data_IF_988330792460
#
_entry.id   IF_988330792460
#
_cell.length_a   1.000
_cell.length_b   1.000
_cell.length_c   1.000
_cell.angle_alpha   90.00
_cell.angle_beta   90.00
_cell.angle_gamma   90.00
#
_symmetry.space_group_name_H-M   'P 1'
#
loop_
_entity.id
_entity.type
_entity.pdbx_description
1 polymer ?
#
# COMPACT_ATOMS: atom_id res chain seq x y z
N UNK A 1 -29.75 20.55 -55.87
CA UNK A 1 -30.04 21.72 -54.37
C UNK A 1 -30.66 21.14 -53.77
N UNK A 2 -30.09 20.56 -52.33
CA UNK A 2 -29.06 21.75 -51.28
C UNK A 2 -27.95 20.32 -50.42
N UNK A 3 -26.94 20.90 -50.16
CA UNK A 3 -25.93 20.33 -49.45
C UNK A 3 -25.98 21.25 -47.97
N UNK A 4 -25.92 20.56 -47.07
CA UNK A 4 -25.67 20.90 -45.46
C UNK A 4 -24.86 20.17 -45.01
N UNK A 5 -23.67 20.77 -44.57
CA UNK A 5 -22.49 20.37 -43.55
C UNK A 5 -22.72 19.96 -42.17
N UNK A 6 -21.90 19.25 -42.04
CA UNK A 6 -20.48 19.32 -40.29
C UNK A 6 -21.61 19.31 -39.20
N UNK A 7 -21.39 18.98 -38.40
CA UNK A 7 -20.42 19.04 -37.30
C UNK A 7 -19.96 17.37 -36.90
N UNK A 8 -18.10 17.44 -36.51
CA UNK A 8 -17.02 16.77 -35.84
C UNK A 8 -17.38 17.10 -34.44
N UNK A 9 -17.50 15.75 -34.23
CA UNK A 9 -17.35 15.82 -32.28
C UNK A 9 -16.41 14.21 -32.30
N UNK A 10 -15.45 14.88 -31.68
CA UNK A 10 -14.63 13.71 -31.09
C UNK A 10 -15.60 13.56 -29.37
N UNK A 11 -16.37 12.27 -29.71
CA UNK A 11 -16.33 11.83 -28.31
C UNK A 11 -14.57 11.00 -28.17
N UNK A 12 -14.33 12.36 -27.17
CA UNK A 12 -13.15 11.76 -26.58
C UNK A 12 -13.44 10.80 -26.02
N UNK A 13 -12.39 9.42 -26.08
CA UNK A 13 -12.49 8.16 -25.02
C UNK A 13 -11.53 9.13 -24.71
N UNK A 14 -12.50 9.41 -22.59
CA UNK A 14 -11.53 9.32 -22.06
C UNK A 14 -11.58 8.01 -21.35
N UNK A 15 -10.05 7.93 -21.84
CA UNK A 15 -9.30 6.59 -21.95
C UNK A 15 -9.17 6.96 -20.26
N UNK A 16 -10.06 7.06 -19.46
CA UNK A 16 -9.90 7.23 -17.46
C UNK A 16 -8.88 6.22 -17.64
N UNK A 17 -7.82 6.64 -17.74
CA UNK A 17 -6.40 5.53 -17.06
C UNK A 17 -6.54 5.74 -15.75
N UNK A 18 -7.69 4.91 -15.36
CA UNK A 18 -7.28 4.91 -13.42
C UNK A 18 -5.87 4.56 -13.42
N UNK A 19 -5.31 5.55 -12.57
CA UNK A 19 -4.08 5.44 -11.88
C UNK A 19 -3.88 4.07 -11.64
N UNK A 20 -3.05 3.28 -12.38
CA UNK A 20 -2.46 2.38 -11.64
C UNK A 20 -2.42 2.10 -10.13
N UNK A 21 -3.55 2.25 -9.49
CA UNK A 21 -2.92 1.68 -7.95
C UNK A 21 -2.45 0.96 -8.07
N UNK A 22 -1.33 0.74 -8.19
CA UNK A 22 -0.63 -0.45 -7.23
C UNK A 22 -0.85 -0.51 -5.71
N UNK A 23 -1.53 -1.09 -5.28
CA UNK A 23 -1.75 -1.19 -3.56
C UNK A 23 -0.33 -0.84 -3.40
N UNK A 24 -0.22 0.80 -3.09
CA UNK A 24 1.06 0.91 -2.17
C UNK A 24 0.26 0.45 -0.77
N UNK A 25 1.42 -0.44 -0.33
CA UNK A 25 0.95 -1.40 1.09
C UNK A 25 1.17 -0.45 1.96
N UNK A 26 0.18 0.66 2.07
CA UNK A 26 -0.52 2.13 2.37
C UNK A 26 -0.17 1.52 3.89
N UNK A 27 0.78 1.84 4.85
CA UNK A 27 1.14 0.98 5.91
C UNK A 27 0.02 0.56 6.88
N UNK A 28 -0.28 -0.44 7.10
CA UNK A 28 -1.55 -0.96 7.33
C UNK A 28 -1.58 -0.14 9.34
N UNK A 29 -2.23 -0.01 9.68
CA UNK A 29 -2.13 0.51 10.69
C UNK A 29 -3.51 0.09 11.81
N UNK A 30 -3.24 -0.79 12.93
CA UNK A 30 -3.88 -1.65 13.71
C UNK A 30 -3.55 -1.39 15.51
N UNK A 31 -4.74 -1.33 15.52
CA UNK A 31 -4.97 -1.49 17.40
C UNK A 31 -4.20 -2.49 18.21
N UNK A 32 -3.36 -2.70 18.79
CA UNK A 32 -2.84 -3.43 19.93
C UNK A 32 -3.30 -2.94 21.35
N UNK A 33 -4.40 -3.46 21.56
CA UNK A 33 -5.08 -2.77 22.60
C UNK A 33 -5.13 -1.30 22.77
N UNK A 34 -4.47 -0.56 23.86
CA UNK A 34 -4.95 0.70 23.72
C UNK A 34 -3.69 1.65 22.78
N UNK A 35 -2.56 0.65 21.94
CA UNK A 35 -1.40 1.41 21.00
C UNK A 35 -1.92 1.27 19.69
N UNK A 36 -1.42 2.61 19.11
CA UNK A 36 -1.73 2.34 17.59
C UNK A 36 -0.71 1.79 17.35
N UNK A 37 -0.35 1.02 16.22
CA UNK A 37 0.27 0.41 15.88
C UNK A 37 0.68 0.25 14.33
N UNK A 38 2.22 0.04 12.98
CA UNK A 38 2.13 0.39 11.96
C UNK A 38 2.11 -1.49 11.82
N UNK A 39 1.39 -2.35 11.11
CA UNK A 39 2.42 -3.66 10.13
C UNK A 39 3.17 -3.07 9.58
N UNK A 40 4.40 -3.75 9.34
CA UNK A 40 5.55 -4.33 8.45
C UNK A 40 5.59 -5.57 8.31
N UNK A 41 5.71 -5.62 7.17
CA UNK A 41 5.77 -6.86 6.16
C UNK A 41 7.39 -7.00 5.88
N UNK A 42 8.41 -7.99 6.15
CA UNK A 42 9.84 -7.87 5.70
C UNK A 42 9.81 -9.36 4.97
N UNK A 43 10.28 -9.48 4.11
CA UNK A 43 10.94 -10.41 3.25
C UNK A 43 11.91 -11.25 4.42
N UNK A 44 12.30 -12.41 4.19
CA UNK A 44 13.31 -13.65 4.40
C UNK A 44 14.65 -12.65 4.61
N UNK A 45 14.85 -11.80 3.50
CA UNK A 45 16.28 -11.12 2.99
C UNK A 45 16.46 -9.98 3.31
N UNK A 46 15.17 -9.43 3.80
CA UNK A 46 15.00 -8.07 4.65
C UNK A 46 15.56 -8.41 6.08
N UNK A 47 14.34 -9.45 6.81
CA UNK A 47 14.65 -9.68 8.11
C UNK A 47 15.86 -10.22 8.53
N UNK A 48 16.57 -11.12 7.21
CA UNK A 48 17.73 -11.35 7.73
C UNK A 48 18.78 -10.13 7.61
N UNK A 49 18.27 -9.97 6.90
CA UNK A 49 19.74 -8.52 7.00
C UNK A 49 19.28 -7.20 8.25
N UNK A 50 18.26 -7.43 8.87
CA UNK A 50 17.75 -6.61 9.90
C UNK A 50 18.62 -6.95 11.16
N UNK A 51 19.31 -5.99 11.75
CA UNK A 51 19.91 -6.40 13.10
C UNK A 51 19.17 -6.71 13.76
N UNK A 52 19.32 -7.21 15.24
CA UNK A 52 18.72 -8.21 16.52
C UNK A 52 18.11 -6.90 17.11
N UNK A 53 18.37 -5.23 16.86
CA UNK A 53 18.12 -4.24 18.10
C UNK A 53 16.66 -3.67 16.96
N UNK A 54 16.71 -3.77 16.08
CA UNK A 54 15.54 -3.09 14.84
C UNK A 54 14.74 -3.66 14.57
N UNK A 55 14.53 -5.67 15.33
CA UNK A 55 13.64 -6.24 15.18
C UNK A 55 12.67 -5.86 15.89
N UNK A 56 11.22 -5.94 15.75
CA UNK A 56 10.15 -5.83 16.69
C UNK A 56 9.99 -6.57 18.03
N UNK A 57 9.84 -6.32 18.75
CA UNK A 57 9.65 -7.05 19.82
C UNK A 57 8.20 -8.17 19.87
N UNK A 58 7.62 -7.64 19.15
CA UNK A 58 6.34 -8.89 19.06
C UNK A 58 6.45 -9.23 17.27
N UNK A 59 6.77 -10.46 16.89
CA UNK A 59 6.81 -10.74 15.27
C UNK A 59 6.29 -12.07 14.80
N UNK A 60 5.53 -12.19 13.51
CA UNK A 60 5.03 -13.92 13.56
C UNK A 60 5.92 -14.35 12.08
N UNK A 61 6.63 -15.31 11.52
CA UNK A 61 6.33 -15.77 10.57
C UNK A 61 5.51 -16.18 9.55
N UNK A 62 5.16 -15.82 9.01
CA UNK A 62 3.73 -16.27 7.56
C UNK A 62 4.37 -16.90 6.44
N UNK A 63 4.20 -18.24 6.46
CA UNK A 63 5.03 -18.81 4.68
C UNK A 63 4.18 -18.32 3.89
N UNK A 64 5.06 -17.86 2.98
CA UNK A 64 4.95 -17.29 1.64
C UNK A 64 4.56 -15.86 2.02
N UNK A 65 4.18 -15.14 2.72
CA UNK A 65 4.51 -13.58 3.20
C UNK A 65 5.32 -12.85 3.60
N UNK A 66 6.19 -13.67 4.56
CA UNK A 66 7.17 -13.50 5.32
C UNK A 66 7.35 -13.30 6.61
N UNK A 67 8.05 -12.07 7.30
CA UNK A 67 8.09 -11.86 8.67
C UNK A 67 7.25 -10.76 8.97
N UNK A 68 6.48 -10.96 10.00
CA UNK A 68 4.88 -9.85 9.92
C UNK A 68 5.16 -9.61 11.27
N UNK A 69 5.37 -8.15 11.82
CA UNK A 69 5.55 -7.58 12.97
C UNK A 69 4.53 -5.79 13.30
N UNK A 70 4.45 -5.63 14.66
CA UNK A 70 3.76 -4.71 14.59
C UNK A 70 5.03 -3.49 15.20
N UNK A 71 5.06 -2.25 14.41
CA UNK A 71 5.90 -1.21 15.31
C UNK A 71 4.60 -0.11 15.63
N UNK A 72 5.39 0.17 16.98
CA UNK A 72 4.60 1.21 17.94
C UNK A 72 4.64 2.11 17.02
N UNK A 73 3.34 3.63 16.77
CA UNK A 73 3.66 4.63 16.15
C UNK A 73 3.56 5.40 17.26
N UNK A 74 4.29 6.40 17.87
CA UNK A 74 4.69 6.74 18.90
C UNK A 74 3.34 7.95 18.87
N UNK A 75 2.42 7.87 20.27
CA UNK A 75 1.38 8.31 20.80
C UNK A 75 1.19 9.17 20.07
N UNK A 76 -0.09 9.18 19.05
CA UNK A 76 -1.04 10.50 18.78
C UNK A 76 -1.21 11.36 20.15
N UNK A 77 -0.78 12.31 20.10
CA UNK A 77 -0.44 13.20 21.24
C UNK A 77 -2.12 14.36 21.26
#
# INVERSE_FOLDING_TARGET
>A
MRLVRRQKAPRSHSSSICPDATPSLASLQVTAGPMLCRLHIWTEQEWEALADRDRPVEFVHVPGLGWVGALPLECMN
#
